data_IF_450791932875
#
_entry.id   IF_450791932875
#
_cell.length_a   1.000
_cell.length_b   1.000
_cell.length_c   1.000
_cell.angle_alpha   90.00
_cell.angle_beta   90.00
_cell.angle_gamma   90.00
#
_symmetry.space_group_name_H-M   'P 1'
#
loop_
_entity.id
_entity.type
_entity.pdbx_description
1 polymer ?
#
# COMPACT_ATOMS: atom_id res chain seq x y z
N UNK A 1 -19.74 -25.54 -8.94
CA UNK A 1 -18.51 -24.58 -9.27
C UNK A 1 -18.07 -25.33 -7.46
N UNK A 2 -16.64 -26.39 -7.95
CA UNK A 2 -15.86 -26.58 -6.58
C UNK A 2 -15.16 -25.21 -5.40
N UNK A 3 -14.74 -25.53 -4.47
CA UNK A 3 -14.56 -24.87 -3.77
C UNK A 3 -13.55 -24.48 -4.22
N UNK A 4 -13.13 -22.83 -4.62
CA UNK A 4 -11.67 -22.33 -4.86
C UNK A 4 -10.94 -22.38 -4.07
N UNK A 5 -9.71 -23.40 -4.42
CA UNK A 5 -8.40 -23.81 -3.55
C UNK A 5 -7.82 -23.02 -4.26
N UNK A 6 -7.68 -22.43 -2.92
CA UNK A 6 -6.52 -21.17 -2.99
C UNK A 6 -4.94 -21.93 -3.00
N UNK A 7 -4.42 -21.25 -3.91
CA UNK A 7 -2.88 -22.01 -4.65
C UNK A 7 -1.88 -21.53 -3.24
N UNK A 8 -2.58 -20.48 -2.83
CA UNK A 8 -1.23 -19.86 -1.62
C UNK A 8 -2.28 -19.90 -0.57
N UNK A 9 -1.39 -20.73 0.26
CA UNK A 9 -1.97 -21.50 1.72
C UNK A 9 -1.89 -19.72 2.96
N UNK A 10 -2.64 -19.19 2.71
CA UNK A 10 -2.44 -17.67 3.23
C UNK A 10 -4.40 -17.30 4.09
N UNK A 11 -4.13 -17.46 5.38
CA UNK A 11 -5.46 -17.00 5.95
C UNK A 11 -6.15 -15.66 4.77
N UNK A 12 -7.57 -15.52 5.36
CA UNK A 12 -8.30 -14.52 4.57
C UNK A 12 -7.56 -13.40 5.57
N UNK A 13 -7.14 -13.41 6.39
CA UNK A 13 -6.99 -11.99 7.50
C UNK A 13 -6.42 -12.41 8.83
N UNK A 14 -5.28 -11.54 9.13
CA UNK A 14 -4.33 -11.85 10.33
C UNK A 14 -4.17 -10.70 10.80
N UNK A 15 -4.02 -10.45 12.10
CA UNK A 15 -4.24 -9.04 12.83
C UNK A 15 -2.68 -9.68 14.15
N UNK A 16 -1.90 -8.68 14.10
CA UNK A 16 -1.18 -8.48 15.14
C UNK A 16 -0.98 -7.25 15.90
N UNK A 17 -1.29 -7.52 17.47
CA UNK A 17 -1.62 -6.61 18.28
C UNK A 17 0.42 -6.45 18.32
N UNK A 18 0.22 -5.51 18.65
CA UNK A 18 1.83 -4.41 19.01
C UNK A 18 1.16 -3.81 20.41
N UNK A 19 2.36 -4.12 21.50
CA UNK A 19 2.32 -2.94 22.75
C UNK A 19 3.52 -2.18 23.00
N UNK A 20 4.29 -2.22 22.35
CA UNK A 20 5.50 -1.29 22.18
C UNK A 20 5.94 -1.09 20.53
N UNK A 21 6.31 -0.15 20.73
CA UNK A 21 6.65 0.52 19.39
C UNK A 21 8.29 1.70 19.54
N UNK A 22 8.56 1.72 18.04
CA UNK A 22 9.58 2.68 18.16
C UNK A 22 9.05 3.38 16.79
N UNK A 23 9.04 4.75 17.07
CA UNK A 23 8.42 5.53 15.86
C UNK A 23 9.86 6.52 15.64
N UNK A 24 9.84 6.71 14.61
CA UNK A 24 10.88 7.62 13.88
C UNK A 24 10.08 8.95 13.31
N UNK A 25 10.22 10.00 14.13
CA UNK A 25 9.76 11.08 13.06
C UNK A 25 10.61 11.76 12.29
N UNK A 26 10.35 11.88 10.87
CA UNK A 26 11.40 12.37 9.88
C UNK A 26 11.10 14.04 9.82
N UNK A 27 10.39 14.38 10.54
CA UNK A 27 10.27 16.04 10.29
C UNK A 27 11.26 16.54 11.51
N UNK A 28 11.14 15.89 12.48
CA UNK A 28 11.65 16.47 14.11
C UNK A 28 13.01 15.74 14.32
N UNK A 29 13.59 14.44 13.37
CA UNK A 29 14.83 13.39 13.23
C UNK A 29 14.98 13.16 14.68
N UNK A 30 13.72 12.77 14.96
CA UNK A 30 14.47 12.10 16.39
C UNK A 30 13.13 10.75 16.95
N UNK A 31 13.86 9.95 17.25
CA UNK A 31 12.93 8.83 18.10
C UNK A 31 12.33 8.51 19.23
N UNK A 32 10.92 8.38 19.34
CA UNK A 32 10.09 8.07 20.22
C UNK A 32 9.71 6.45 20.40
N UNK A 33 9.76 6.50 21.50
CA UNK A 33 9.47 4.97 21.94
C UNK A 33 8.15 5.08 22.91
N UNK A 34 6.99 3.79 22.82
CA UNK A 34 6.00 4.06 23.20
C UNK A 34 5.72 2.31 24.04
N UNK A 35 5.01 2.19 25.04
CA UNK A 35 4.88 0.96 25.14
C UNK A 35 3.55 0.72 25.85
N UNK A 36 2.30 0.22 26.17
CA UNK A 36 1.27 -0.10 26.60
C UNK A 36 1.27 -1.32 27.55
N UNK A 37 0.68 -1.53 28.53
CA UNK A 37 0.32 -2.31 29.23
C UNK A 37 -1.25 -2.61 28.99
N UNK A 38 -1.41 -3.92 28.55
CA UNK A 38 -2.63 -4.90 27.99
C UNK A 38 -3.05 -5.09 29.40
N UNK A 39 -4.91 -5.10 29.88
CA UNK A 39 -5.54 -5.96 30.68
C UNK A 39 -4.87 -7.27 30.94
N UNK A 40 -5.28 -8.08 32.05
CA UNK A 40 -5.25 -9.14 32.21
C UNK A 40 -6.42 -9.73 31.66
N UNK A 41 -6.59 -11.12 31.07
CA UNK A 41 -5.24 -12.06 31.10
C UNK A 41 -4.68 -11.91 29.81
N UNK A 42 -4.77 -10.85 29.08
CA UNK A 42 -3.98 -10.72 27.70
C UNK A 42 -2.31 -10.45 27.97
N UNK A 43 -1.75 -9.87 28.71
CA UNK A 43 -0.83 -9.49 29.53
C UNK A 43 0.09 -10.62 31.00
N UNK A 44 -0.66 -11.54 30.67
CA UNK A 44 -0.27 -12.37 32.22
C UNK A 44 0.85 -12.85 32.13
N UNK A 45 2.16 -12.59 31.16
CA UNK A 45 3.13 -13.04 31.15
C UNK A 45 4.29 -12.05 30.41
N UNK A 46 3.34 -11.06 30.14
CA UNK A 46 4.46 -9.61 29.39
C UNK A 46 5.26 -9.26 29.96
N UNK A 47 6.27 -8.71 29.78
CA UNK A 47 7.10 -8.13 30.81
C UNK A 47 6.62 -6.30 30.84
N UNK A 48 6.65 -5.78 31.97
CA UNK A 48 6.25 -4.98 32.16
C UNK A 48 6.66 -3.69 31.19
N UNK A 49 5.12 -2.41 30.76
CA UNK A 49 6.01 -1.53 29.87
C UNK A 49 7.04 -0.76 30.01
N UNK A 50 7.37 -0.67 31.26
CA UNK A 50 8.70 0.04 31.37
C UNK A 50 9.72 -1.04 31.11
N UNK A 51 9.73 -2.19 31.31
CA UNK A 51 10.85 -2.87 30.75
C UNK A 51 11.16 -3.29 29.54
N UNK A 52 9.91 -2.91 28.62
CA UNK A 52 10.05 -3.12 27.34
C UNK A 52 10.48 -2.03 26.55
N UNK A 53 10.04 -0.34 27.17
CA UNK A 53 10.57 0.47 27.04
C UNK A 53 12.23 0.66 26.92
N UNK A 54 12.81 0.33 28.18
CA UNK A 54 14.29 0.26 28.22
C UNK A 54 14.90 -0.31 27.38
N UNK A 55 14.21 -1.79 26.97
CA UNK A 55 15.18 -2.79 26.13
C UNK A 55 14.75 -2.21 24.46
N UNK A 56 13.79 -1.61 23.94
CA UNK A 56 13.87 -0.83 22.77
C UNK A 56 14.58 0.31 22.99
N UNK A 57 14.59 1.03 24.01
CA UNK A 57 16.06 2.41 24.13
C UNK A 57 17.25 1.95 24.04
N UNK A 58 17.76 0.66 24.46
CA UNK A 58 18.97 0.13 24.16
C UNK A 58 19.44 -0.73 22.91
N UNK A 59 18.06 -1.44 22.37
CA UNK A 59 18.11 -1.80 20.85
C UNK A 59 18.61 -0.57 19.96
N UNK A 60 17.99 0.57 20.30
CA UNK A 60 17.93 1.76 19.89
C UNK A 60 19.58 2.08 19.59
N UNK A 61 19.95 2.17 20.81
CA UNK A 61 21.30 2.67 20.91
C UNK A 61 22.10 2.09 20.47
N UNK A 62 22.00 0.56 20.79
CA UNK A 62 23.15 -0.32 20.62
C UNK A 62 22.58 -0.43 18.61
N UNK A 63 22.05 0.04 17.92
CA UNK A 63 21.49 -0.01 16.77
C UNK A 63 22.37 1.43 16.17
N UNK A 64 22.32 2.57 16.50
CA UNK A 64 22.86 3.49 16.61
C UNK A 64 24.62 3.56 16.57
N UNK A 65 25.09 2.69 17.35
CA UNK A 65 26.85 2.20 17.25
C UNK A 65 26.98 1.12 16.11
N UNK A 66 25.77 0.84 15.27
CA UNK A 66 26.47 -0.12 14.51
C UNK A 66 26.79 0.82 13.14
N UNK A 67 27.60 0.60 12.32
CA UNK A 67 27.94 0.61 11.13
C UNK A 67 26.73 0.76 10.77
N UNK A 68 26.23 1.74 9.13
CA UNK A 68 25.61 1.70 8.59
C UNK A 68 25.43 0.70 7.48
N UNK A 69 24.51 -0.47 7.19
CA UNK A 69 24.51 -1.72 6.65
C UNK A 69 24.63 -1.49 5.26
N UNK A 70 25.83 -2.06 5.09
CA UNK A 70 26.38 -1.61 3.39
C UNK A 70 25.18 -2.23 2.47
N UNK A 71 25.19 -1.78 1.25
CA UNK A 71 24.19 -2.16 -0.11
C UNK A 71 23.59 -3.94 -0.26
N UNK A 72 22.88 -4.18 -0.39
CA UNK A 72 22.10 -5.65 -0.37
C UNK A 72 22.91 -6.39 -1.34
N UNK A 73 23.78 -7.16 -1.47
CA UNK A 73 24.30 -8.31 -2.85
C UNK A 73 22.84 -8.52 -3.72
N UNK A 74 23.70 -8.81 -4.59
CA UNK A 74 22.93 -8.59 -6.18
C UNK A 74 22.01 -10.74 -5.73
N UNK A 75 20.95 -10.53 -6.06
CA UNK A 75 20.01 -11.67 -5.68
C UNK A 75 19.97 -12.58 -6.94
N UNK A 76 20.81 -13.77 -6.19
CA UNK A 76 20.82 -14.53 -6.95
C UNK A 76 19.42 -15.66 -6.90
N UNK A 77 18.56 -15.45 -8.22
CA UNK A 77 16.99 -16.04 -8.37
C UNK A 77 16.60 -17.22 -9.52
N UNK A 78 16.01 -18.10 -9.16
CA UNK A 78 15.29 -18.75 -10.13
C UNK A 78 14.64 -17.84 -11.62
N UNK A 79 14.88 -18.48 -12.70
CA UNK A 79 14.54 -17.64 -13.60
C UNK A 79 12.63 -17.15 -13.07
N UNK A 80 11.67 -16.63 -13.47
CA UNK A 80 10.80 -15.84 -13.46
C UNK A 80 9.45 -17.04 -13.81
N UNK A 81 8.65 -17.82 -13.18
CA UNK A 81 7.93 -17.99 -13.33
C UNK A 81 6.32 -17.27 -13.91
N UNK A 82 5.28 -17.49 -14.70
CA UNK A 82 4.19 -16.79 -14.70
C UNK A 82 3.41 -17.73 -14.21
N UNK A 83 1.89 -17.51 -13.97
CA UNK A 83 0.95 -18.26 -13.91
C UNK A 83 -0.37 -18.44 -15.26
N UNK A 84 0.01 -17.79 -15.77
CA UNK A 84 -0.43 -17.36 -17.12
C UNK A 84 0.31 -17.54 -18.48
N UNK A 85 0.44 -17.41 -19.45
CA UNK A 85 0.71 -17.58 -20.56
C UNK A 85 0.19 -16.26 -21.06
N UNK A 86 1.29 -15.34 -21.89
CA UNK A 86 0.60 -14.14 -22.60
C UNK A 86 -0.60 -14.39 -23.36
N UNK A 87 -0.85 -15.31 -24.17
CA UNK A 87 -1.75 -15.59 -24.78
C UNK A 87 -3.32 -15.75 -24.68
N UNK A 88 -3.11 -16.48 -23.49
CA UNK A 88 -4.38 -16.49 -22.23
C UNK A 88 -4.53 -15.02 -21.45
N UNK A 89 -3.46 -14.78 -21.11
CA UNK A 89 -3.68 -12.88 -20.70
C UNK A 89 -4.62 -11.93 -21.66
N UNK A 90 -3.86 -12.29 -22.84
CA UNK A 90 -5.40 -11.44 -23.85
C UNK A 90 -6.69 -12.13 -24.08
N UNK A 91 -6.49 -12.96 -24.02
CA UNK A 91 -7.92 -13.70 -24.19
C UNK A 91 -8.78 -13.00 -22.75
N UNK A 92 -8.26 -13.25 -22.01
CA UNK A 92 -9.13 -12.44 -20.46
C UNK A 92 -9.33 -10.81 -20.74
N UNK A 93 -7.97 -9.92 -21.32
CA UNK A 93 -8.40 -8.89 -21.92
C UNK A 93 -9.61 -8.82 -22.92
N UNK A 94 -9.39 -9.37 -24.46
CA UNK A 94 -10.59 -9.29 -24.73
C UNK A 94 -11.62 -10.02 -24.74
N UNK A 95 -11.84 -10.63 -23.43
CA UNK A 95 -13.30 -11.22 -22.99
C UNK A 95 -14.03 -9.68 -22.08
N UNK A 96 -12.71 -9.18 -21.14
CA UNK A 96 -13.10 -7.78 -20.68
C UNK A 96 -13.69 -6.96 -21.20
N UNK A 97 -13.08 -6.80 -22.85
CA UNK A 97 -13.36 -6.01 -23.41
C UNK A 97 -15.21 -6.06 -23.84
N UNK A 98 -15.24 -7.23 -24.48
CA UNK A 98 -16.89 -7.45 -24.69
C UNK A 98 -17.52 -7.01 -23.99
N UNK A 99 -17.59 -7.53 -22.28
CA UNK A 99 -18.11 -7.25 -21.40
C UNK A 99 -18.48 -5.71 -21.06
N UNK A 100 -17.50 -4.83 -20.91
CA UNK A 100 -17.44 -3.40 -21.46
C UNK A 100 -18.01 -2.92 -23.06
N UNK A 101 -17.84 -3.75 -23.77
CA UNK A 101 -18.73 -3.31 -25.06
C UNK A 101 -20.08 -3.59 -24.23
N UNK A 102 -20.59 -4.72 -24.51
CA UNK A 102 -22.08 -5.16 -24.12
C UNK A 102 -22.77 -4.55 -22.75
N UNK A 103 -22.16 -3.48 -22.23
CA UNK A 103 -22.60 -2.37 -20.79
C UNK A 103 -22.59 -3.72 -19.24
N UNK A 104 -21.72 -4.73 -19.68
CA UNK A 104 -22.21 -5.60 -18.63
C UNK A 104 -21.04 -4.95 -17.08
N UNK A 105 -19.92 -4.58 -17.52
CA UNK A 105 -19.03 -3.69 -16.57
C UNK A 105 -18.48 -2.43 -17.28
N UNK A 106 -18.17 -1.65 -16.32
CA UNK A 106 -17.29 0.14 -16.75
C UNK A 106 -15.49 -0.33 -16.85
N UNK A 107 -15.00 -1.54 -15.97
CA UNK A 107 -14.01 -1.24 -15.84
C UNK A 107 -13.48 -2.71 -15.28
N UNK A 108 -12.93 -3.97 -15.59
CA UNK A 108 -11.71 -4.67 -14.49
C UNK A 108 -10.29 -4.28 -14.32
N UNK A 109 -9.58 -5.16 -13.34
CA UNK A 109 -8.20 -5.07 -12.56
C UNK A 109 -8.13 -6.39 -13.00
N UNK A 110 -7.55 -6.94 -14.00
CA UNK A 110 -6.84 -8.17 -14.37
C UNK A 110 -5.59 -8.01 -13.98
N UNK A 111 -5.12 -9.35 -13.26
CA UNK A 111 -3.66 -9.72 -12.44
C UNK A 111 -3.34 -10.75 -12.84
N UNK A 112 -2.07 -10.79 -12.85
CA UNK A 112 -1.06 -12.06 -12.91
C UNK A 112 -0.05 -12.39 -12.27
N UNK A 113 0.40 -13.54 -11.19
CA UNK A 113 1.35 -13.58 -10.61
C UNK A 113 2.73 -13.95 -11.03
N UNK A 114 3.66 -13.49 -10.44
CA UNK A 114 4.91 -13.90 -11.01
C UNK A 114 5.77 -14.61 -9.54
N UNK A 115 6.69 -15.38 -9.95
CA UNK A 115 7.21 -16.19 -8.99
C UNK A 115 8.69 -16.47 -9.38
N UNK A 116 9.47 -16.25 -8.30
CA UNK A 116 10.98 -17.06 -8.09
C UNK A 116 11.41 -17.09 -7.05
N UNK A 117 11.95 -18.36 -6.93
CA UNK A 117 13.08 -18.60 -5.87
C UNK A 117 14.23 -17.63 -5.61
N UNK A 118 14.72 -17.58 -4.42
CA UNK A 118 16.20 -16.74 -4.57
C UNK A 118 16.16 -16.91 -2.77
N UNK A 119 17.32 -17.42 -2.34
CA UNK A 119 18.24 -17.14 -1.18
C UNK A 119 18.16 -15.71 -0.54
N UNK A 120 17.69 -14.82 -0.95
CA UNK A 120 17.98 -13.70 -0.33
C UNK A 120 16.94 -13.28 0.83
N UNK A 121 17.72 -12.78 1.61
CA UNK A 121 16.81 -12.68 3.09
C UNK A 121 15.67 -11.69 3.02
N UNK A 122 14.65 -11.77 3.01
CA UNK A 122 13.59 -11.22 2.92
C UNK A 122 13.66 -9.39 3.10
N UNK A 123 14.51 -8.83 4.59
CA UNK A 123 14.97 -8.11 4.48
C UNK A 123 15.92 -7.28 3.76
N UNK A 124 16.92 -7.94 3.01
CA UNK A 124 17.61 -7.31 2.09
C UNK A 124 17.04 -7.57 0.65
N UNK A 125 16.04 -7.92 0.25
CA UNK A 125 14.68 -7.79 -0.80
C UNK A 125 14.04 -6.27 -0.37
N UNK A 126 13.56 -6.27 0.92
CA UNK A 126 12.98 -4.65 1.02
C UNK A 126 14.07 -4.00 1.03
N UNK A 127 15.04 -3.75 1.95
CA UNK A 127 16.05 -2.74 1.65
C UNK A 127 16.35 -2.29 -0.34
N UNK A 128 16.54 -3.56 -0.59
CA UNK A 128 16.28 -3.17 -2.56
C UNK A 128 15.22 -2.41 -3.25
N UNK A 129 13.99 -2.96 -2.70
CA UNK A 129 12.89 -2.29 -2.90
C UNK A 129 12.54 -0.90 -2.28
N UNK A 130 12.85 -0.70 -1.24
CA UNK A 130 12.84 0.67 -0.62
C UNK A 130 13.61 1.54 -1.42
N UNK A 131 14.92 1.28 -1.89
CA UNK A 131 15.87 1.84 -2.68
C UNK A 131 15.94 2.31 -4.41
N UNK A 132 14.81 1.44 -5.08
CA UNK A 132 14.21 1.53 -6.13
C UNK A 132 13.17 1.70 -6.37
N UNK A 133 12.15 1.88 -5.52
CA UNK A 133 11.00 2.01 -5.42
C UNK A 133 10.58 2.50 -4.20
N UNK A 134 11.06 3.96 -3.56
CA UNK A 134 10.49 4.77 -2.36
C UNK A 134 8.80 4.79 -2.59
N UNK A 135 8.42 4.39 -1.23
CA UNK A 135 6.99 5.14 -1.18
C UNK A 135 6.32 5.14 0.35
N UNK A 136 5.59 5.96 0.08
CA UNK A 136 5.03 6.49 1.64
C UNK A 136 4.65 5.78 2.06
N UNK A 137 3.37 4.51 1.56
CA UNK A 137 2.99 3.46 2.32
C UNK A 137 3.54 2.06 2.23
N UNK A 138 5.13 2.22 2.36
CA UNK A 138 5.75 1.00 2.42
C UNK A 138 5.99 0.14 3.53
N UNK A 139 5.80 -1.23 3.66
CA UNK A 139 5.74 -1.93 4.87
C UNK A 139 6.25 -3.25 4.59
N UNK A 140 7.19 -3.61 5.97
CA UNK A 140 8.13 -5.22 5.99
C UNK A 140 7.19 -5.83 6.96
N UNK A 141 6.81 -6.82 6.62
CA UNK A 141 5.80 -7.53 7.76
C UNK A 141 5.97 -9.37 7.20
N UNK A 142 6.64 -9.66 8.48
CA UNK A 142 7.43 -10.79 8.85
C UNK A 142 6.17 -11.71 9.20
N UNK A 143 5.30 -12.91 9.05
CA UNK A 143 4.52 -13.32 9.42
C UNK A 143 4.23 -14.66 9.14
N UNK A 144 4.64 -15.47 10.11
CA UNK A 144 4.51 -17.15 10.58
C UNK A 144 5.00 -17.84 9.09
N UNK A 145 6.06 -17.86 8.61
CA UNK A 145 6.46 -18.56 7.16
C UNK A 145 6.26 -17.71 6.23
N UNK A 146 5.98 -16.42 6.29
CA UNK A 146 5.59 -15.81 5.27
C UNK A 146 6.10 -14.03 5.48
N UNK A 147 6.54 -13.75 4.19
CA UNK A 147 6.87 -12.33 4.63
C UNK A 147 6.43 -11.63 4.03
N UNK A 148 5.41 -10.16 4.09
CA UNK A 148 4.91 -8.91 3.06
C UNK A 148 5.91 -8.49 3.01
N UNK A 149 6.51 -7.55 1.65
CA UNK A 149 7.31 -6.65 1.09
C UNK A 149 6.17 -5.96 0.77
N UNK A 150 6.30 -4.69 0.73
CA UNK A 150 5.12 -4.08 0.14
C UNK A 150 5.92 -2.47 -0.21
N UNK A 151 5.44 -1.98 -1.44
CA UNK A 151 6.25 -0.46 -1.38
C UNK A 151 4.47 0.08 -2.35
N UNK A 152 3.79 0.41 -1.32
CA UNK A 152 2.09 0.26 -2.40
C UNK A 152 2.33 2.14 -2.40
N UNK A 153 2.20 3.10 -3.25
CA UNK A 153 2.18 4.02 -3.40
C UNK A 153 0.36 5.10 -2.87
N UNK A 154 -0.46 4.01 -3.14
CA UNK A 154 -1.79 4.42 -3.32
C UNK A 154 -2.45 4.46 -1.39
N UNK A 155 -3.20 4.90 -1.03
CA UNK A 155 -3.49 5.03 0.22
C UNK A 155 -5.10 4.24 0.04
N UNK A 156 -5.83 3.39 0.39
CA UNK A 156 -6.88 2.93 0.40
C UNK A 156 -7.75 3.34 1.12
N UNK A 157 -7.44 3.49 2.69
CA UNK A 157 -8.40 4.04 3.75
C UNK A 157 -7.42 4.44 4.77
N UNK A 158 -7.50 5.31 5.02
CA UNK A 158 -7.28 6.26 6.41
C UNK A 158 -8.77 6.69 7.33
N UNK A 159 -8.27 6.07 8.49
CA UNK A 159 -9.85 6.48 9.31
C UNK A 159 -8.94 7.06 10.58
N UNK A 160 -9.73 8.23 10.96
CA UNK A 160 -8.83 9.00 12.17
C UNK A 160 -9.97 9.50 12.81
N UNK A 161 -10.45 9.49 14.16
CA UNK A 161 -11.65 10.01 15.12
C UNK A 161 -12.67 9.95 14.49
N UNK A 162 -12.98 8.96 13.53
CA UNK A 162 -14.63 8.62 12.51
C UNK A 162 -14.33 9.68 11.40
N UNK A 163 -13.27 10.52 11.01
CA UNK A 163 -12.86 11.10 9.50
C UNK A 163 -12.20 9.72 8.75
N UNK A 164 -12.85 9.18 7.34
CA UNK A 164 -12.42 8.49 6.83
C UNK A 164 -11.68 9.33 5.38
N UNK A 165 -10.88 8.70 4.99
CA UNK A 165 -10.05 9.55 3.86
C UNK A 165 -9.59 8.22 2.74
N UNK A 166 -9.78 8.13 1.53
CA UNK A 166 -9.24 7.56 0.15
C UNK A 166 -8.69 8.64 -0.69
N UNK A 167 -7.54 7.85 -1.37
CA UNK A 167 -6.95 8.55 -2.18
C UNK A 167 -6.31 7.48 -3.78
N UNK A 168 -7.51 7.47 -4.35
CA UNK A 168 -7.05 7.06 -5.54
C UNK A 168 -6.42 7.29 -6.35
N UNK A 169 -5.45 6.43 -7.14
CA UNK A 169 -4.57 6.97 -8.16
C UNK A 169 -5.04 6.67 -9.58
N UNK A 170 -5.74 7.13 -10.28
CA UNK A 170 -5.40 6.80 -11.89
C UNK A 170 -4.81 7.91 -12.72
N UNK A 171 -4.01 7.09 -14.03
CA UNK A 171 -2.72 7.72 -14.48
C UNK A 171 -1.43 7.79 -13.84
N UNK A 172 -0.41 7.96 -14.64
CA UNK A 172 0.51 7.62 -14.29
C UNK A 172 1.94 8.16 -15.45
N UNK A 173 2.54 8.78 -14.67
CA UNK A 173 3.83 9.10 -16.19
C UNK A 173 5.02 9.47 -15.47
N UNK A 174 6.09 8.46 -16.16
CA UNK A 174 7.52 8.35 -15.38
C UNK A 174 8.10 9.66 -15.39
N UNK A 175 9.02 9.90 -14.39
CA UNK A 175 9.92 10.42 -14.34
C UNK A 175 11.07 10.48 -14.68
N UNK A 176 11.69 11.24 -15.48
CA UNK A 176 13.19 11.21 -16.07
C UNK A 176 14.30 11.68 -15.74
N UNK A 177 14.06 12.61 -14.92
CA UNK A 177 14.81 13.21 -13.98
C UNK A 177 16.18 14.55 -15.00
N UNK A 178 14.78 14.73 -16.41
CA UNK A 178 15.02 16.27 -17.05
C UNK A 178 14.15 17.32 -16.99
N UNK A 179 14.39 18.32 -16.50
CA UNK A 179 13.00 19.04 -16.04
C UNK A 179 11.85 19.64 -16.81
N UNK A 180 12.81 19.31 -18.45
CA UNK A 180 12.09 19.88 -19.80
C UNK A 180 10.94 18.17 -20.24
N UNK A 181 11.84 17.45 -20.19
CA UNK A 181 10.72 16.24 -20.12
C UNK A 181 9.73 15.68 -19.05
N UNK A 182 10.11 16.14 -17.73
CA UNK A 182 10.01 15.77 -16.48
C UNK A 182 7.85 17.35 -16.72
N UNK A 183 8.47 17.99 -17.01
CA UNK A 183 7.31 19.25 -17.45
C UNK A 183 6.20 18.88 -18.44
N UNK A 184 6.92 18.09 -19.69
CA UNK A 184 5.51 17.28 -20.94
C UNK A 184 5.12 16.43 -20.15
N UNK A 185 6.04 15.70 -19.68
CA UNK A 185 4.83 14.28 -18.93
C UNK A 185 3.92 14.86 -18.20
N UNK A 186 4.43 15.98 -16.61
CA UNK A 186 3.18 16.57 -15.90
C UNK A 186 2.29 16.69 -16.83
N UNK A 187 2.20 17.64 -17.97
CA UNK A 187 1.20 18.28 -18.57
C UNK A 187 0.24 17.29 -19.55
N UNK A 188 0.94 16.32 -19.97
CA UNK A 188 0.23 15.55 -20.69
C UNK A 188 -0.32 14.68 -20.06
N UNK A 189 0.08 14.44 -18.80
CA UNK A 189 -1.11 13.43 -17.55
C UNK A 189 -2.40 14.49 -16.69
N UNK A 190 -2.04 15.87 -17.11
CA UNK A 190 -2.75 16.62 -16.75
C UNK A 190 -3.58 16.85 -17.76
N UNK A 191 -3.43 16.84 -18.93
CA UNK A 191 -4.65 17.22 -19.67
C UNK A 191 -5.37 16.04 -20.81
N UNK A 192 -4.52 14.57 -20.04
CA UNK A 192 -5.65 13.46 -20.78
C UNK A 192 -6.68 13.45 -20.16
N UNK A 193 -7.78 13.41 -21.43
CA UNK A 193 -9.34 13.39 -20.88
C UNK A 193 -9.16 11.93 -20.42
N UNK A 194 -9.04 10.79 -21.15
CA UNK A 194 -9.13 9.46 -20.84
C UNK A 194 -8.65 9.33 -19.66
N UNK A 195 -7.52 9.63 -18.96
CA UNK A 195 -7.28 9.56 -17.62
C UNK A 195 -7.88 9.97 -16.38
N UNK A 196 -8.38 11.77 -16.95
CA UNK A 196 -9.73 11.98 -15.81
C UNK A 196 -10.90 11.51 -15.87
N UNK A 197 -11.79 10.92 -17.22
CA UNK A 197 -12.71 10.02 -17.13
C UNK A 197 -12.69 8.65 -16.32
N UNK A 198 -11.28 7.80 -16.46
CA UNK A 198 -10.67 6.39 -15.47
C UNK A 198 -11.18 6.85 -14.06
N UNK A 199 -10.38 8.37 -13.71
CA UNK A 199 -10.40 9.06 -12.24
C UNK A 199 -11.81 8.65 -11.99
N UNK A 200 -12.04 9.65 -12.52
CA UNK A 200 -13.50 10.23 -11.99
C UNK A 200 -14.76 9.03 -11.37
N UNK A 201 -14.38 8.00 -12.82
CA UNK A 201 -15.86 6.79 -12.41
C UNK A 201 -14.92 6.43 -10.94
N UNK A 202 -13.80 6.04 -11.07
CA UNK A 202 -12.88 5.46 -9.74
C UNK A 202 -13.40 6.15 -8.08
N UNK A 203 -13.88 7.74 -8.75
CA UNK A 203 -13.91 8.45 -7.49
C UNK A 203 -15.51 7.87 -7.29
N UNK A 204 -16.80 8.01 -7.81
CA UNK A 204 -17.72 7.44 -8.22
C UNK A 204 -17.86 6.54 -7.37
N UNK A 205 -17.37 5.29 -7.65
CA UNK A 205 -17.40 4.00 -7.46
C UNK A 205 -17.05 4.28 -5.15
N UNK A 206 -16.17 4.89 -5.37
CA UNK A 206 -15.59 4.99 -3.75
C UNK A 206 -16.82 5.93 -3.21
N UNK A 207 -17.15 7.07 -3.42
CA UNK A 207 -18.44 7.79 -3.04
C UNK A 207 -19.25 6.74 -2.54
N UNK A 208 -19.84 6.06 -3.75
CA UNK A 208 -20.93 4.99 -3.55
C UNK A 208 -20.55 3.93 -2.63
N UNK A 209 -19.30 3.42 -2.54
CA UNK A 209 -18.61 2.50 -1.19
C UNK A 209 -18.91 3.26 -0.13
N UNK A 210 -18.05 4.64 0.43
CA UNK A 210 -18.47 5.30 1.52
C UNK A 210 -19.53 5.44 1.53
N UNK A 211 -20.60 5.80 1.07
CA UNK A 211 -22.12 6.12 1.34
C UNK A 211 -22.27 5.25 2.05
N UNK A 212 -22.40 3.84 1.77
CA UNK A 212 -22.88 2.58 3.02
C UNK A 212 -22.22 3.19 4.21
N UNK A 213 -21.41 3.51 4.36
CA UNK A 213 -20.81 3.63 6.16
C UNK A 213 -20.79 5.12 6.53
N UNK A 214 -20.53 6.16 5.66
CA UNK A 214 -20.63 7.35 5.89
C UNK A 214 -21.53 7.74 6.35
N UNK A 215 -21.76 9.16 7.06
CA UNK A 215 -22.70 9.91 7.27
C UNK A 215 -23.44 10.41 6.20
N UNK A 216 -24.72 10.54 6.32
CA UNK A 216 -25.31 11.19 4.85
C UNK A 216 -25.36 12.54 4.40
N UNK A 217 -24.40 12.78 3.73
CA UNK A 217 -24.17 14.26 3.11
C UNK A 217 -22.56 14.46 3.18
N UNK A 218 -22.02 13.92 4.09
CA UNK A 218 -20.65 13.97 4.61
C UNK A 218 -19.78 13.56 3.85
N UNK A 219 -19.94 13.36 2.76
CA UNK A 219 -18.89 12.49 1.74
C UNK A 219 -18.74 13.92 0.70
N UNK A 220 -17.29 14.23 0.62
CA UNK A 220 -16.93 15.06 -0.21
C UNK A 220 -15.55 15.01 -1.10
N UNK A 221 -15.64 15.11 -2.78
CA UNK A 221 -14.59 15.09 -3.07
C UNK A 221 -13.56 16.52 -3.00
N UNK A 222 -12.62 16.38 -2.05
CA UNK A 222 -11.83 17.61 -1.62
C UNK A 222 -10.81 17.58 -3.22
N UNK A 223 -10.33 16.79 -3.20
CA UNK A 223 -9.64 16.79 -4.81
C UNK A 223 -10.05 15.52 -5.88
N UNK A 224 -10.16 16.58 -7.26
CA UNK A 224 -10.84 15.49 -8.61
C UNK A 224 -9.34 15.31 -9.18
N UNK A 225 -8.21 15.16 -9.05
CA UNK A 225 -7.67 14.44 -10.05
C UNK A 225 -6.51 15.66 -9.62
N UNK A 226 -5.87 16.05 -8.83
CA UNK A 226 -3.62 16.56 -8.72
C UNK A 226 -3.17 16.08 -8.97
N UNK A 227 -1.97 16.30 -9.71
CA UNK A 227 -0.53 16.00 -10.05
C UNK A 227 0.06 15.99 -9.18
N UNK A 228 0.38 14.54 -8.50
CA UNK A 228 1.51 14.51 -7.35
C UNK A 228 2.79 13.96 -7.97
N UNK A 229 3.72 14.10 -7.30
CA UNK A 229 5.35 14.46 -7.44
C UNK A 229 6.10 13.31 -6.72
N UNK A 230 5.91 12.45 -6.89
CA UNK A 230 6.94 10.76 -6.39
C UNK A 230 8.11 11.19 -6.98
N UNK A 231 9.21 10.31 -6.22
CA UNK A 231 10.90 10.07 -6.61
C UNK A 231 10.74 9.86 -8.43
N UNK A 232 10.18 9.00 -8.63
CA UNK A 232 10.00 8.10 -9.58
C UNK A 232 8.90 8.43 -10.96
N UNK A 233 8.04 8.87 -10.57
CA UNK A 233 6.77 8.83 -11.15
C UNK A 233 6.06 10.21 -10.57
N UNK A 234 4.83 10.53 -11.64
CA UNK A 234 3.66 11.90 -11.68
C UNK A 234 2.31 10.65 -11.43
N UNK A 235 1.90 10.83 -10.29
CA UNK A 235 0.54 10.38 -10.21
C UNK A 235 -1.00 11.21 -10.19
N UNK A 236 -1.97 11.29 -11.02
CA UNK A 236 -3.10 11.79 -11.06
C UNK A 236 -4.01 11.23 -9.77
N UNK A 237 -4.26 11.84 -8.91
CA UNK A 237 -4.47 11.51 -7.51
C UNK A 237 -6.41 12.46 -7.00
N UNK A 238 -6.85 11.49 -6.76
CA UNK A 238 -8.59 12.17 -6.07
C UNK A 238 -8.25 12.41 -4.80
N UNK A 239 -8.92 12.97 -4.04
CA UNK A 239 -8.95 12.74 -2.20
C UNK A 239 -10.61 12.87 -2.01
N UNK A 240 -10.82 11.95 -1.18
CA UNK A 240 -12.21 11.53 -0.76
C UNK A 240 -12.39 11.42 0.41
N UNK A 241 -13.48 12.37 1.25
CA UNK A 241 -13.28 12.19 2.31
C UNK A 241 -14.90 12.23 2.82
N UNK A 242 -15.16 11.66 4.04
CA UNK A 242 -16.15 11.39 5.28
C UNK A 242 -16.36 11.35 6.49
N UNK A 243 -17.19 11.71 7.27
CA UNK A 243 -17.28 11.02 8.62
C UNK A 243 -18.31 9.84 8.76
N UNK A 244 -17.77 8.63 9.15
CA UNK A 244 -18.10 7.55 9.27
C UNK A 244 -19.42 8.04 10.73
N UNK A 245 -20.32 7.28 9.98
CA UNK A 245 -21.92 6.54 10.86
C UNK A 245 -21.43 6.31 12.44
N UNK A 246 -22.21 6.79 13.11
CA UNK A 246 -21.74 6.65 14.59
C UNK A 246 -22.13 5.45 15.38
N UNK A 247 -22.37 4.14 14.38
CA UNK A 247 -22.38 2.85 15.18
C UNK A 247 -21.15 2.52 13.88
N UNK A 248 -20.45 2.83 13.20
CA UNK A 248 -19.21 2.46 12.10
C UNK A 248 -17.87 2.13 12.95
N UNK A 249 -17.59 1.68 12.81
CA UNK A 249 -15.81 1.37 13.24
C UNK A 249 -14.73 0.48 11.94
N UNK A 250 -13.53 0.34 12.21
CA UNK A 250 -12.86 -0.34 11.41
C UNK A 250 -12.95 -1.90 11.22
N UNK A 251 -13.42 -2.38 12.49
CA UNK A 251 -13.70 -3.64 12.81
C UNK A 251 -15.28 -3.59 12.83
#
# INVERSE_FOLDING_TARGET
>A
AGPTRWDVPLPLAGFRLYDAAAVYDHQAEQWYVTAVDWPVPLARRRPSAASRLAGLRDRLASAAAMPPPGPPPAPTSSPVRVNMSKDAYFAKVNRAKRYIEAGDIYQVNLTQRFMTRTDVSPLMLYRRLRRSSPSSHAAFLPWDGVTVLSSSPELFLDLRDGHVVTRPIKGTRPRVGDAHQDAIHRRQLNKSDKERAELNMIVDLLRNDLGRVCKLGSIQVVSAGDIEEHPTVFHRVATIEGDLAARRTWL
#
